data_IF_652901372558
#
_entry.id   IF_652901372558
#
_cell.length_a   1.000
_cell.length_b   1.000
_cell.length_c   1.000
_cell.angle_alpha   90.00
_cell.angle_beta   90.00
_cell.angle_gamma   90.00
#
_symmetry.space_group_name_H-M   'P 1'
#
loop_
_entity.id
_entity.type
_entity.pdbx_description
1 polymer ?
#
# COMPACT_ATOMS: atom_id res chain seq x y z
N UNK A 1 -7.09 -16.76 -6.00
CA UNK A 1 -6.97 -15.36 -5.61
C UNK A 1 -7.98 -15.15 -4.81
N UNK A 2 -7.78 -14.83 -3.53
CA UNK A 2 -8.82 -14.58 -2.17
C UNK A 2 -8.83 -13.12 -2.55
N UNK A 3 -10.42 -13.07 -2.46
CA UNK A 3 -10.94 -11.72 -2.47
C UNK A 3 -11.30 -11.07 -1.25
N UNK A 4 -10.62 -10.04 -0.79
CA UNK A 4 -11.58 -9.28 0.49
C UNK A 4 -11.59 -7.99 0.17
N UNK A 5 -13.19 -8.30 -0.11
CA UNK A 5 -14.04 -6.80 -0.85
C UNK A 5 -14.07 -5.78 0.25
N UNK A 6 -13.80 -6.27 2.00
CA UNK A 6 -13.80 -5.30 2.48
C UNK A 6 -12.39 -5.06 3.07
N UNK A 7 -11.29 -4.31 2.65
CA UNK A 7 -10.10 -3.90 2.89
C UNK A 7 -10.39 -3.60 4.47
N UNK A 8 -8.92 -3.86 5.06
CA UNK A 8 -8.95 -3.67 6.51
C UNK A 8 -7.29 -3.01 6.72
N UNK A 9 -7.27 -1.91 7.39
CA UNK A 9 -5.91 -1.82 7.85
C UNK A 9 -4.59 -2.64 7.84
N UNK A 10 -3.64 -2.06 7.07
CA UNK A 10 -2.86 -3.28 7.28
C UNK A 10 -2.74 -4.45 5.84
N UNK A 11 -3.78 -4.43 5.36
CA UNK A 11 -4.51 -5.74 4.43
C UNK A 11 -3.17 -5.16 3.41
N UNK A 12 -2.58 -6.39 3.03
CA UNK A 12 -1.66 -6.42 1.71
C UNK A 12 -2.27 -6.96 0.63
N UNK A 13 -2.75 -6.03 -0.83
CA UNK A 13 -3.19 -6.45 -2.12
C UNK A 13 -1.93 -5.98 -3.22
N UNK A 14 -2.27 -6.71 -3.72
CA UNK A 14 -1.35 -6.96 -5.44
C UNK A 14 -2.22 -6.52 -6.29
N UNK A 15 -1.84 -5.39 -7.44
CA UNK A 15 -2.84 -4.98 -8.93
C UNK A 15 -1.46 -4.39 -9.59
N UNK A 16 -2.09 -4.29 -10.53
CA UNK A 16 -1.58 -3.42 -11.73
C UNK A 16 -1.84 -1.85 -11.58
N UNK A 17 -0.75 -1.00 -11.22
CA UNK A 17 -1.55 0.65 -11.13
C UNK A 17 -2.00 1.04 -12.59
N UNK A 18 -1.80 0.01 -13.38
CA UNK A 18 -2.95 0.80 -14.71
C UNK A 18 -4.54 0.36 -15.10
N UNK A 19 -4.94 -0.15 -13.72
CA UNK A 19 -5.92 -1.10 -13.29
C UNK A 19 -7.13 -0.48 -12.38
N UNK A 20 -6.06 0.08 -12.00
CA UNK A 20 -6.78 0.46 -10.04
C UNK A 20 -6.37 2.05 -10.37
N UNK A 21 -6.26 2.86 -11.42
CA UNK A 21 -6.26 4.30 -11.52
C UNK A 21 -5.45 5.11 -10.19
N UNK A 22 -4.40 4.82 -10.27
CA UNK A 22 -3.32 4.96 -9.31
C UNK A 22 -2.97 6.58 -9.29
N UNK A 23 -3.11 7.28 -8.24
CA UNK A 23 -2.13 8.87 -8.62
C UNK A 23 -1.16 8.59 -8.20
N UNK A 24 -0.63 7.56 -8.94
CA UNK A 24 1.19 7.67 -9.13
C UNK A 24 1.80 8.94 -9.86
N UNK A 25 2.32 9.28 -9.41
CA UNK A 25 3.12 10.14 -10.45
C UNK A 25 4.42 9.65 -11.23
N UNK A 26 4.57 8.24 -10.83
CA UNK A 26 4.76 7.27 -11.58
C UNK A 26 4.80 6.24 -12.40
N UNK A 27 4.14 6.59 -13.47
CA UNK A 27 3.39 5.35 -14.47
C UNK A 27 4.30 4.21 -15.13
N UNK A 28 5.01 4.32 -13.92
CA UNK A 28 5.23 2.36 -14.38
C UNK A 28 4.71 1.57 -14.12
N UNK A 29 4.40 0.71 -15.49
CA UNK A 29 3.31 -0.26 -15.38
C UNK A 29 4.46 -1.66 -14.96
N UNK A 30 4.67 -1.46 -13.36
CA UNK A 30 5.02 -2.34 -12.44
C UNK A 30 3.77 -2.83 -11.57
N UNK A 31 3.43 -4.29 -11.77
CA UNK A 31 2.29 -4.70 -10.77
C UNK A 31 3.22 -4.30 -9.47
N UNK A 32 2.36 -3.54 -8.23
CA UNK A 32 3.18 -3.46 -6.82
C UNK A 32 1.85 -4.16 -5.50
N UNK A 33 3.07 -4.20 -4.72
CA UNK A 33 2.14 -4.70 -3.53
C UNK A 33 1.97 -3.58 -3.32
N UNK A 34 0.47 -2.90 -2.29
CA UNK A 34 -0.14 -2.02 -1.26
C UNK A 34 -0.64 -2.22 -0.03
N UNK A 35 0.02 -1.77 0.87
CA UNK A 35 -0.50 -1.88 2.14
C UNK A 35 -2.02 -1.00 2.04
N UNK A 36 -2.86 -1.26 3.22
CA UNK A 36 -3.70 -0.23 3.14
C UNK A 36 -3.46 0.37 4.06
N UNK A 37 -3.71 1.99 4.00
CA UNK A 37 -3.49 2.83 5.23
C UNK A 37 -4.27 3.47 5.84
N UNK A 38 -5.57 3.38 5.13
CA UNK A 38 -7.02 3.77 5.89
C UNK A 38 -8.26 3.51 4.99
N UNK A 39 -8.73 2.88 5.73
CA UNK A 39 -9.94 2.02 5.35
C UNK A 39 -11.44 2.86 6.09
N UNK A 40 -12.10 3.40 5.47
CA UNK A 40 -13.51 4.31 6.69
C UNK A 40 -14.16 3.85 6.11
N UNK A 41 -15.15 2.75 6.67
CA UNK A 41 -16.91 2.52 6.60
C UNK A 41 -17.46 3.59 5.70
N UNK A 42 -17.82 4.89 5.88
CA UNK A 42 -18.13 6.01 5.41
C UNK A 42 -17.74 6.56 4.06
N UNK A 43 -16.04 6.23 3.82
CA UNK A 43 -15.94 6.81 2.22
C UNK A 43 -15.74 5.93 1.68
N UNK A 44 -16.35 6.23 0.14
CA UNK A 44 -16.15 5.10 -1.54
C UNK A 44 -14.54 4.54 -1.48
N UNK A 45 -13.73 5.33 -1.11
CA UNK A 45 -12.11 5.20 -1.37
C UNK A 45 -11.39 4.59 -0.13
N UNK A 46 -10.46 4.05 -0.17
CA UNK A 46 -9.11 3.64 0.65
C UNK A 46 -7.71 4.10 0.00
N UNK A 47 -6.95 4.75 1.50
CA UNK A 47 -5.83 4.99 0.94
C UNK A 47 -4.82 4.03 1.00
N UNK A 48 -3.57 3.52 0.72
CA UNK A 48 -2.81 2.90 0.27
C UNK A 48 -1.75 3.29 0.35
N UNK A 49 -0.56 2.49 0.17
CA UNK A 49 0.68 2.58 0.25
C UNK A 49 1.64 1.99 -0.69
N UNK A 50 2.41 2.21 -1.71
CA UNK A 50 3.16 1.46 -2.41
C UNK A 50 4.27 0.84 -1.90
N UNK A 51 4.49 -0.73 -2.39
CA UNK A 51 5.69 -0.84 -2.30
C UNK A 51 6.94 -0.97 -2.74
N UNK A 52 8.10 -0.34 -2.96
CA UNK A 52 9.27 -0.77 -3.85
C UNK A 52 10.25 -2.05 -2.73
N UNK A 53 11.27 -2.48 -4.26
CA UNK A 53 12.59 -3.31 -3.81
C UNK A 53 13.53 -2.87 -3.84
N UNK A 54 12.86 -1.88 -4.41
CA UNK A 54 14.53 -0.52 -4.52
C UNK A 54 14.70 0.45 -3.62
N UNK A 55 16.28 0.80 -3.68
CA UNK A 55 16.61 1.71 -2.41
C UNK A 55 15.72 2.88 -2.24
N UNK A 56 15.39 3.41 -1.53
CA UNK A 56 14.74 4.59 -1.01
C UNK A 56 15.95 6.02 -1.97
N UNK A 57 15.05 6.83 -2.08
CA UNK A 57 16.07 8.21 -1.86
C UNK A 57 16.20 8.56 -1.04
N UNK A 58 17.98 8.67 -0.70
CA UNK A 58 18.40 9.94 0.35
C UNK A 58 17.05 10.84 0.44
N UNK A 59 16.30 11.66 -0.69
CA UNK A 59 15.34 12.98 -0.06
C UNK A 59 13.72 12.41 -0.35
N UNK A 60 14.36 11.34 0.48
CA UNK A 60 12.81 10.85 1.56
C UNK A 60 12.01 11.73 2.20
N UNK A 61 11.43 12.69 2.31
CA UNK A 61 10.97 13.95 3.68
C UNK A 61 10.15 12.68 4.82
N UNK A 62 9.82 11.80 4.66
CA UNK A 62 9.13 11.00 5.70
C UNK A 62 10.22 9.72 5.44
N UNK A 63 10.33 8.97 6.40
CA UNK A 63 11.47 7.92 6.91
C UNK A 63 10.61 6.62 6.29
N UNK A 64 11.27 6.13 4.82
CA UNK A 64 10.55 4.77 4.57
C UNK A 64 10.23 3.65 5.81
N UNK A 65 9.24 3.04 5.07
CA UNK A 65 9.18 1.86 6.68
C UNK A 65 10.16 0.25 5.78
N UNK A 66 11.24 0.00 6.18
CA UNK A 66 11.60 -1.48 5.89
C UNK A 66 10.57 -2.39 5.88
N UNK A 67 10.19 -3.25 5.19
CA UNK A 67 9.82 -4.48 5.02
C UNK A 67 10.69 -5.59 4.67
N UNK A 68 10.64 -6.52 5.29
CA UNK A 68 11.16 -7.77 5.29
C UNK A 68 10.62 -8.15 4.09
N UNK A 69 11.18 -9.95 3.60
CA UNK A 69 10.76 -10.44 2.66
C UNK A 69 9.70 -10.96 3.48
N UNK A 70 8.11 -11.54 2.82
CA UNK A 70 7.33 -12.13 3.68
C UNK A 70 6.74 -13.11 2.63
N UNK A 71 7.38 -14.21 2.16
CA UNK A 71 6.35 -15.17 1.06
C UNK A 71 5.03 -15.60 1.37
N UNK A 72 4.39 -15.89 2.77
CA UNK A 72 2.72 -15.98 2.54
C UNK A 72 1.77 -14.65 2.45
N UNK A 73 2.44 -13.75 2.49
CA UNK A 73 1.67 -12.47 1.74
C UNK A 73 2.20 -11.98 0.61
N UNK A 74 2.98 -12.48 -0.26
CA UNK A 74 3.48 -11.84 -1.56
C UNK A 74 4.52 -11.50 -1.44
N UNK A 75 5.01 -10.64 -0.15
CA UNK A 75 6.15 -9.83 -0.32
C UNK A 75 7.37 -11.04 -0.81
N UNK A 76 7.88 -11.16 -1.79
CA UNK A 76 9.16 -12.30 -2.12
C UNK A 76 10.71 -12.12 -1.84
N UNK A 77 10.22 -10.45 -1.83
CA UNK A 77 12.11 -10.15 -1.79
C UNK A 77 12.14 -8.80 -0.58
N UNK A 78 12.91 -8.80 0.04
CA UNK A 78 13.38 -7.19 0.97
C UNK A 78 12.55 -6.02 0.28
N UNK A 79 12.37 -4.80 0.44
CA UNK A 79 11.87 -3.75 0.30
C UNK A 79 11.56 -2.56 1.10
N UNK A 80 10.77 -1.59 0.98
CA UNK A 80 10.38 -0.57 1.67
C UNK A 80 8.79 -0.10 1.53
N UNK A 81 7.96 0.37 2.54
CA UNK A 81 6.74 1.52 2.06
C UNK A 81 7.41 2.64 2.05
N UNK A 82 6.75 3.77 0.83
CA UNK A 82 7.30 4.94 0.75
C UNK A 82 5.95 5.62 0.38
N UNK A 83 5.97 6.53 1.35
CA UNK A 83 4.66 7.44 0.70
C UNK A 83 4.42 8.24 -0.06
N UNK A 84 5.65 8.44 -0.76
CA UNK A 84 5.64 9.13 -2.26
C UNK A 84 4.80 7.88 -3.18
N UNK A 85 4.76 6.74 -2.98
CA UNK A 85 3.90 5.45 -3.76
C UNK A 85 2.92 5.23 -3.20
N UNK A 86 1.80 6.62 -2.03
CA UNK A 86 0.57 6.53 -1.64
C UNK A 86 -0.16 6.78 -2.76
N UNK A 87 -1.60 5.91 -2.56
CA UNK A 87 -2.72 6.44 -3.51
C UNK A 87 -3.90 6.54 -2.67
N UNK A 88 -4.75 6.53 -3.99
CA UNK A 88 -6.22 6.47 -3.50
C UNK A 88 -7.14 5.29 -4.36
N UNK A 89 -7.47 4.16 -3.73
CA UNK A 89 -8.24 3.07 -4.29
C UNK A 89 -9.63 3.20 -4.41
N UNK A 90 -10.35 2.93 -5.35
CA UNK A 90 -12.11 2.77 -5.07
C UNK A 90 -12.46 1.67 -4.66
N UNK A 91 -13.30 1.59 -3.31
CA UNK A 91 -13.83 0.75 -3.31
C UNK A 91 -14.49 -0.36 -3.47
N UNK A 92 -14.85 0.21 -5.16
CA UNK A 92 -15.70 -1.16 -6.14
C UNK A 92 -14.97 -2.02 -6.66
N UNK A 93 -13.17 -1.85 -6.95
CA UNK A 93 -12.58 -2.48 -7.08
C UNK A 93 -11.50 -3.40 -6.49
N UNK A 94 -12.05 -3.55 -5.41
CA UNK A 94 -11.65 -4.49 -4.27
C UNK A 94 -12.78 -5.90 -4.36
N UNK A 95 -14.25 -5.33 -5.52
CA UNK A 95 -14.94 -6.67 -5.46
C UNK A 95 -14.87 -7.14 -6.93
N UNK A 96 -13.64 -6.75 -7.64
CA UNK A 96 -13.34 -6.74 -8.88
C UNK A 96 -11.73 -7.53 -9.02
N UNK A 97 -11.94 -8.65 -10.15
CA UNK A 97 -10.34 -9.12 -10.39
C UNK A 97 -9.17 -8.61 -10.70
N UNK A 98 -8.92 -7.41 -10.04
CA UNK A 98 -7.59 -6.02 -10.04
C UNK A 98 -6.65 -6.09 -9.19
N UNK A 99 -7.63 -6.78 -7.93
CA UNK A 99 -6.96 -6.62 -6.52
C UNK A 99 -7.11 -7.79 -5.75
N UNK A 100 -5.90 -8.64 -6.10
CA UNK A 100 -5.70 -9.70 -5.20
C UNK A 100 -5.12 -9.86 -3.76
N UNK A 101 -5.88 -9.88 -2.98
CA UNK A 101 -5.44 -9.91 -1.60
C UNK A 101 -4.56 -10.80 -1.23
N UNK A 102 -3.28 -11.22 -0.42
CA UNK A 102 -2.27 -11.61 -0.25
C UNK A 102 -2.17 -11.63 1.31
N UNK A 103 -3.03 -10.87 2.20
CA UNK A 103 -2.76 -11.03 3.60
C UNK A 103 -2.66 -9.99 4.74
N UNK A 104 -1.84 -9.54 5.25
CA UNK A 104 -2.05 -8.65 6.78
C UNK A 104 -0.67 -8.03 6.69
N UNK A 105 -0.05 -7.33 7.12
CA UNK A 105 1.00 -6.90 7.66
C UNK A 105 1.08 -7.38 9.30
N UNK A 106 2.19 -7.69 9.97
CA UNK A 106 2.35 -7.82 11.15
C UNK A 106 2.85 -7.51 12.22
N UNK A 107 3.05 -7.20 13.54
CA UNK A 107 3.53 -6.56 14.14
C UNK A 107 4.91 -7.43 14.10
N UNK A 108 6.68 -6.30 14.15
CA UNK A 108 6.30 -5.43 14.02
C UNK A 108 6.58 -4.14 13.03
N UNK A 109 6.22 -4.96 11.80
CA UNK A 109 5.97 -3.84 10.71
C UNK A 109 5.06 -3.09 10.38
N UNK A 110 3.63 -3.93 10.87
CA UNK A 110 2.25 -3.09 10.70
C UNK A 110 2.33 -1.62 11.41
N UNK A 111 2.71 -1.82 13.13
CA UNK A 111 2.86 -0.33 13.54
C UNK A 111 3.82 0.41 12.77
N UNK A 112 5.08 -0.07 12.61
CA UNK A 112 5.70 1.02 11.60
C UNK A 112 5.00 1.39 10.21
N UNK A 113 4.41 0.97 9.78
CA UNK A 113 3.02 1.26 8.54
C UNK A 113 1.76 2.11 9.14
N UNK A 114 1.68 1.92 9.95
CA UNK A 114 0.59 2.84 10.57
C UNK A 114 1.37 4.65 10.69
N UNK A 115 2.29 4.48 11.68
CA UNK A 115 2.93 5.22 12.31
C UNK A 115 3.30 6.41 10.72
N UNK A 116 4.26 5.36 9.64
CA UNK A 116 4.20 6.06 8.59
C UNK A 116 2.92 6.97 7.92
N UNK A 117 1.88 6.27 8.13
CA UNK A 117 0.78 6.87 7.21
C UNK A 117 0.57 8.34 8.65
N UNK A 118 0.17 8.00 9.73
CA UNK A 118 0.01 9.20 10.49
C UNK A 118 1.28 10.36 10.16
N UNK A 119 2.04 9.95 10.30
CA UNK A 119 3.21 11.46 9.84
C UNK A 119 3.21 11.95 8.46
N UNK A 120 2.58 11.13 7.46
CA UNK A 120 2.31 12.04 5.86
C UNK A 120 1.17 12.62 6.31
N UNK A 121 -0.06 12.01 7.15
CA UNK A 121 -1.56 13.36 7.28
C UNK A 121 -1.02 14.15 8.48
N UNK A 122 -0.39 14.46 9.20
CA UNK A 122 0.11 15.44 10.06
C UNK A 122 0.98 16.00 9.30
N UNK A 123 1.46 16.05 8.27
CA UNK A 123 2.45 17.23 7.44
C UNK A 123 1.43 17.63 6.47
N UNK A 124 0.03 17.76 6.61
CA UNK A 124 -0.60 18.35 5.55
C UNK A 124 -0.64 17.82 4.09
N UNK A 125 0.19 16.95 3.49
CA UNK A 125 0.09 16.60 2.54
C UNK A 125 -1.10 16.01 2.15
N UNK A 126 -2.34 16.75 2.14
CA UNK A 126 -3.79 16.52 1.65
C UNK A 126 -4.11 17.30 0.63
#
# INVERSE_FOLDING_TARGET
>A
MAKKPNPEVCDVYVADPTEINVRDDHKEKITRRYGIAEASKKSFTVQAIGRTTDKPRDDEKITPVHSPRNDDIGLTKEGWWIVRYRCTIQKALFKEDVLDHRGELVNPEADAFTDLWNKNSVLGYY
#
